data_IF_884389557307
#
_entry.id   IF_884389557307
#
_cell.length_a   1.000
_cell.length_b   1.000
_cell.length_c   1.000
_cell.angle_alpha   90.00
_cell.angle_beta   90.00
_cell.angle_gamma   90.00
#
_symmetry.space_group_name_H-M   'P 1'
#
loop_
_entity.id
_entity.type
_entity.pdbx_description
1 polymer ?
#
# COMPACT_ATOMS: atom_id res chain seq x y z
N UNK A 1 9.94 17.45 22.59
CA UNK A 1 8.97 16.80 21.51
C UNK A 1 9.75 17.45 20.29
N UNK A 2 10.16 15.85 19.53
CA UNK A 2 11.02 16.22 18.29
C UNK A 2 9.51 15.84 17.37
N UNK A 3 9.44 16.77 16.44
CA UNK A 3 8.49 16.94 15.66
C UNK A 3 9.25 16.92 14.32
N UNK A 4 10.24 16.34 14.35
CA UNK A 4 11.19 16.25 12.88
C UNK A 4 10.44 15.00 11.96
N UNK A 5 10.19 14.57 12.47
CA UNK A 5 9.27 12.88 11.47
C UNK A 5 7.94 13.55 10.90
N UNK A 6 7.28 14.58 11.75
CA UNK A 6 5.78 15.34 11.23
C UNK A 6 6.31 16.38 10.44
N UNK A 7 7.06 17.13 10.45
CA UNK A 7 7.29 18.04 9.35
C UNK A 7 7.92 17.13 8.28
N UNK A 8 8.70 16.06 8.77
CA UNK A 8 9.12 15.38 7.31
C UNK A 8 7.85 14.90 6.76
N UNK A 9 6.58 14.54 6.78
CA UNK A 9 5.42 13.82 6.88
C UNK A 9 4.80 15.02 5.91
N UNK A 10 4.60 16.00 6.57
CA UNK A 10 4.28 17.36 5.95
C UNK A 10 4.60 18.17 4.39
N UNK A 11 5.95 18.16 4.81
CA UNK A 11 7.14 18.30 3.44
C UNK A 11 6.81 17.53 2.54
N UNK A 12 5.90 15.97 2.40
CA UNK A 12 5.97 14.90 1.67
C UNK A 12 4.62 15.86 0.50
N UNK A 13 5.55 15.72 -0.76
CA UNK A 13 4.24 16.26 -1.88
C UNK A 13 3.71 14.83 -2.34
N UNK A 14 2.16 15.44 -2.71
CA UNK A 14 1.13 13.98 -3.20
C UNK A 14 2.13 12.83 -3.79
N UNK A 15 1.91 11.71 -3.72
CA UNK A 15 2.76 10.77 -4.56
C UNK A 15 1.91 10.80 -5.79
N UNK A 16 2.37 9.87 -6.65
CA UNK A 16 1.40 9.86 -7.76
C UNK A 16 0.81 8.43 -7.95
N UNK A 17 -0.65 8.43 -8.77
CA UNK A 17 -1.34 6.98 -8.54
C UNK A 17 -0.78 6.66 -9.56
N UNK A 18 -0.55 5.24 -8.98
CA UNK A 18 -0.09 4.02 -10.71
C UNK A 18 -1.58 3.20 -10.80
N UNK A 19 -1.81 2.63 -11.72
CA UNK A 19 -2.78 1.36 -11.51
C UNK A 19 -1.45 0.06 -11.21
N UNK A 20 -2.18 -0.54 -10.69
CA UNK A 20 -1.47 -2.53 -9.82
C UNK A 20 -0.97 -2.81 -11.69
N UNK A 21 -1.71 -2.32 -12.71
CA UNK A 21 -1.19 -2.88 -14.25
C UNK A 21 0.03 -2.50 -14.88
N UNK A 22 0.38 -1.06 -14.47
CA UNK A 22 1.59 -0.42 -14.88
C UNK A 22 2.56 -0.49 -13.90
N UNK A 23 2.53 -1.17 -13.02
CA UNK A 23 3.77 -2.35 -12.32
C UNK A 23 4.55 -2.91 -13.14
N UNK A 24 5.81 -3.06 -12.52
CA UNK A 24 6.65 -4.00 -13.51
C UNK A 24 6.29 -5.57 -12.81
N UNK A 25 6.51 -6.39 -14.59
CA UNK A 25 5.93 -7.79 -13.81
C UNK A 25 7.23 -8.31 -13.28
N UNK A 26 6.49 -9.17 -11.95
CA UNK A 26 7.62 -10.25 -11.30
C UNK A 26 8.68 -9.36 -10.43
N UNK A 27 8.44 -8.14 -10.24
CA UNK A 27 9.37 -7.02 -9.64
C UNK A 27 8.71 -6.99 -8.45
N UNK A 28 9.48 -7.27 -7.30
CA UNK A 28 9.20 -6.91 -5.84
C UNK A 28 9.43 -5.24 -5.61
N UNK A 29 8.34 -5.30 -5.03
CA UNK A 29 7.84 -3.49 -4.58
C UNK A 29 7.92 -3.77 -3.10
N UNK A 30 8.28 -2.57 -2.29
CA UNK A 30 8.52 -2.53 -1.13
C UNK A 30 6.76 -1.58 -0.60
N UNK A 31 6.27 -2.37 -0.02
CA UNK A 31 5.33 -1.84 0.92
C UNK A 31 5.49 -0.43 2.44
N UNK A 32 5.54 0.46 1.71
CA UNK A 32 5.74 1.76 2.60
C UNK A 32 4.44 2.27 3.38
N UNK A 33 3.49 2.10 3.29
CA UNK A 33 2.25 2.09 3.96
C UNK A 33 1.27 1.69 3.56
N UNK A 34 0.14 1.59 3.91
CA UNK A 34 -1.37 1.36 3.89
C UNK A 34 -2.21 2.56 4.44
N UNK A 35 -2.90 3.09 3.74
CA UNK A 35 -4.30 4.12 3.86
C UNK A 35 -5.51 3.71 3.63
N UNK A 36 -6.35 3.72 4.11
CA UNK A 36 -8.20 3.88 4.49
C UNK A 36 -8.48 4.91 3.40
N UNK A 37 -8.87 4.79 2.09
CA UNK A 37 -9.97 5.93 1.54
C UNK A 37 -11.03 5.54 1.53
N UNK A 38 -12.40 6.54 1.83
CA UNK A 38 -13.30 7.15 1.65
C UNK A 38 -13.18 7.12 -0.20
N UNK A 39 -14.22 6.35 -0.59
CA UNK A 39 -14.17 6.63 -2.57
C UNK A 39 -15.97 6.43 -2.65
N UNK A 40 -16.70 6.84 -3.80
CA UNK A 40 -18.26 7.21 -3.99
C UNK A 40 -17.84 5.86 -4.00
N UNK A 41 -17.72 4.67 -4.35
CA UNK A 41 -17.54 3.64 -4.45
C UNK A 41 -17.48 2.76 -3.29
N UNK A 42 -17.55 3.28 -2.15
CA UNK A 42 -17.57 2.60 -0.82
C UNK A 42 -15.86 2.90 -0.34
N UNK A 43 -15.17 2.44 1.09
CA UNK A 43 -13.52 1.85 1.51
C UNK A 43 -12.90 1.36 0.60
N UNK A 44 -11.79 1.71 0.29
CA UNK A 44 -10.55 1.09 -0.29
C UNK A 44 -9.14 1.61 0.27
N UNK A 45 -8.68 0.35 0.22
CA UNK A 45 -7.00 0.13 0.72
C UNK A 45 -6.32 0.93 -0.97
N UNK A 46 -5.42 1.69 -0.31
CA UNK A 46 -4.02 2.37 -1.04
C UNK A 46 -2.92 1.62 -0.57
N UNK A 47 -2.02 1.18 -1.24
CA UNK A 47 -0.63 1.18 -0.94
C UNK A 47 0.48 2.07 -1.33
N UNK A 48 1.12 2.64 -0.54
CA UNK A 48 2.24 3.76 -0.65
C UNK A 48 3.39 2.57 -1.09
N UNK A 49 4.25 2.53 -2.32
CA UNK A 49 5.19 1.69 -2.81
C UNK A 49 6.42 2.20 -2.85
N UNK A 50 7.82 2.19 -2.11
CA UNK A 50 8.52 2.79 -2.53
C UNK A 50 9.05 3.95 -2.21
N UNK A 51 7.30 4.82 -1.07
CA UNK A 51 7.79 5.85 -1.25
C UNK A 51 8.13 6.51 -2.30
N UNK A 52 7.50 6.18 -3.30
CA UNK A 52 7.34 6.90 -4.55
C UNK A 52 5.95 6.92 -5.36
N UNK A 53 5.57 5.91 -5.63
CA UNK A 53 4.23 6.38 -6.29
C UNK A 53 2.92 5.51 -5.15
N UNK A 54 1.54 5.75 -5.51
CA UNK A 54 0.40 5.23 -4.71
C UNK A 54 -0.41 4.14 -5.64
N UNK A 55 -0.68 2.73 -4.79
CA UNK A 55 -1.97 2.23 -5.94
C UNK A 55 -2.79 1.69 -5.28
N UNK A 56 -3.81 1.56 -5.89
CA UNK A 56 -5.33 0.82 -5.13
C UNK A 56 -5.34 -0.46 -5.55
N UNK A 57 -5.29 -1.31 -4.00
CA UNK A 57 -5.43 -2.46 -4.29
C UNK A 57 -6.73 -3.51 -4.72
N UNK A 58 -6.47 -4.25 -5.37
CA UNK A 58 -7.97 -5.01 -6.20
C UNK A 58 -8.78 -4.85 -5.29
N UNK A 59 -9.94 -4.46 -5.30
CA UNK A 59 -11.17 -4.36 -4.54
C UNK A 59 -11.07 -5.74 -3.60
N UNK A 60 -11.47 -7.19 -4.24
CA UNK A 60 -11.46 -8.32 -3.51
C UNK A 60 -10.37 -8.44 -2.26
N UNK A 61 -9.25 -7.70 -2.33
CA UNK A 61 -7.91 -7.53 -1.65
C UNK A 61 -7.71 -6.53 -0.42
N UNK A 62 -8.62 -4.89 -1.14
CA UNK A 62 -9.41 -4.44 0.12
C UNK A 62 -10.29 -4.85 0.73
N UNK A 63 -11.09 -5.24 0.47
CA UNK A 63 -12.20 -5.77 0.86
C UNK A 63 -11.76 -7.01 1.85
N UNK A 64 -11.10 -7.84 1.98
CA UNK A 64 -10.85 -8.66 2.40
C UNK A 64 -9.92 -8.21 3.41
N UNK A 65 -8.78 -7.44 3.82
CA UNK A 65 -8.17 -6.50 4.78
C UNK A 65 -8.83 -5.55 5.86
N UNK A 66 -10.01 -4.70 4.76
CA UNK A 66 -10.88 -4.20 5.80
C UNK A 66 -12.22 -4.97 6.62
N UNK A 67 -12.25 -6.27 6.48
CA UNK A 67 -13.18 -6.82 6.85
C UNK A 67 -12.29 -7.29 8.36
N UNK A 68 -10.95 -7.27 8.50
CA UNK A 68 -10.50 -7.59 9.84
C UNK A 68 -9.34 -5.99 10.09
N UNK A 69 -10.12 -5.51 11.37
CA UNK A 69 -9.15 -4.36 11.53
C UNK A 69 -7.91 -4.72 12.32
N UNK A 70 -7.53 -6.01 13.17
CA UNK A 70 -6.51 -6.59 13.23
C UNK A 70 -5.60 -7.03 12.38
N UNK A 71 -5.88 -7.68 11.46
CA UNK A 71 -5.52 -7.68 10.35
C UNK A 71 -4.77 -6.43 9.78
N UNK A 72 -5.68 -5.19 9.64
CA UNK A 72 -4.87 -4.74 8.66
C UNK A 72 -3.87 -3.54 9.63
N UNK A 73 -3.95 -3.60 11.04
CA UNK A 73 -3.01 -2.97 11.85
C UNK A 73 -1.98 -4.41 11.69
N UNK A 74 -2.19 -5.10 12.15
CA UNK A 74 -0.44 -6.00 11.81
C UNK A 74 0.29 -5.52 10.41
N UNK A 75 -1.03 -5.78 9.59
CA UNK A 75 -0.55 -5.23 8.01
C UNK A 75 0.45 -3.88 7.65
N UNK A 76 -0.25 -2.78 8.29
CA UNK A 76 -0.18 -2.12 8.30
C UNK A 76 1.70 -1.74 9.57
N UNK A 77 1.93 -2.47 10.32
CA UNK A 77 2.80 -2.74 10.97
C UNK A 77 4.33 -2.89 10.24
N UNK A 78 3.73 -3.84 9.48
CA UNK A 78 4.58 -5.04 8.64
C UNK A 78 4.85 -3.78 7.68
N UNK A 79 4.10 -3.04 7.11
CA UNK A 79 4.84 -2.13 6.14
C UNK A 79 5.79 -0.88 6.86
N UNK A 80 5.57 -0.27 8.32
CA UNK A 80 6.00 0.26 8.55
C UNK A 80 7.10 0.13 8.81
N UNK A 81 7.69 -1.30 9.17
CA UNK A 81 9.08 -1.60 9.46
C UNK A 81 9.98 -1.98 8.28
N UNK A 82 9.34 -1.83 7.01
CA UNK A 82 10.03 -1.80 5.84
C UNK A 82 10.00 -3.66 5.34
N UNK A 83 9.04 -4.35 5.73
CA UNK A 83 9.41 -5.68 5.86
C UNK A 83 8.30 -6.48 4.99
N UNK A 84 8.25 -5.73 4.15
CA UNK A 84 6.50 -6.26 3.19
C UNK A 84 6.27 -5.59 2.22
N UNK A 85 6.11 -6.51 1.23
CA UNK A 85 6.86 -6.24 -0.04
C UNK A 85 4.92 -6.93 -0.75
N UNK A 86 5.22 -6.53 -2.27
CA UNK A 86 3.97 -7.16 -3.36
C UNK A 86 5.05 -6.94 -4.74
N UNK A 87 4.33 -7.72 -5.65
CA UNK A 87 4.88 -8.29 -6.84
C UNK A 87 4.01 -8.62 -7.33
N UNK A 88 3.73 -8.03 -8.61
CA UNK A 88 2.80 -8.16 -9.97
C UNK A 88 3.00 -9.45 -10.41
N UNK A 89 1.89 -10.34 -10.61
CA UNK A 89 2.32 -11.48 -11.99
C UNK A 89 1.54 -10.92 -13.02
N UNK A 90 2.10 -11.18 -14.49
CA UNK A 90 1.06 -10.72 -15.47
C UNK A 90 0.45 -11.95 -15.47
N UNK A 91 -1.08 -11.87 -15.88
CA UNK A 91 -2.10 -12.45 -15.84
C UNK A 91 -3.40 -12.04 -15.79
N UNK A 92 -3.11 -10.82 -14.74
CA UNK A 92 -4.55 -10.69 -14.34
C UNK A 92 -4.37 -9.35 -13.24
N UNK A 93 -5.32 -9.28 -12.11
CA UNK A 93 -4.89 -7.91 -10.94
C UNK A 93 -4.33 -8.66 -9.53
N UNK A 94 -3.45 -9.92 -10.12
CA UNK A 94 -2.79 -10.39 -9.34
C UNK A 94 -1.84 -10.23 -8.36
N UNK A 95 -1.39 -9.62 -6.98
CA UNK A 95 -1.02 -9.44 -6.40
C UNK A 95 -0.47 -10.53 -5.41
N UNK A 96 0.59 -10.36 -5.22
CA UNK A 96 1.16 -11.62 -3.89
C UNK A 96 1.92 -10.81 -2.79
N UNK A 97 1.77 -10.41 -1.99
CA UNK A 97 2.46 -10.42 -0.68
C UNK A 97 3.59 -11.35 -0.26
N UNK A 98 4.45 -10.37 0.29
CA UNK A 98 5.74 -11.13 0.86
C UNK A 98 6.16 -10.30 1.92
N UNK A 99 6.89 -11.46 2.98
CA UNK A 99 7.33 -10.37 4.11
C UNK A 99 9.26 -11.04 4.41
N UNK A 100 9.67 -10.43 4.82
CA UNK A 100 11.15 -10.62 4.98
C UNK A 100 11.61 -11.33 6.24
#
# INVERSE_FOLDING_TARGET
MDLSALNKIAEREFLPKKKVTDLEKDHEYMVTAFKEVKTRFGTKIVAEIDDSFQIFLPGKISSAILKDQEFFNNLSNTANKLSLFITYHKGGTSIKFTTC
#
